data_IF_104685331525
#
_entry.id   IF_104685331525
#
_cell.length_a   1.000
_cell.length_b   1.000
_cell.length_c   1.000
_cell.angle_alpha   90.00
_cell.angle_beta   90.00
_cell.angle_gamma   90.00
#
_symmetry.space_group_name_H-M   'P 1'
#
loop_
_entity.id
_entity.type
_entity.pdbx_description
1 polymer ?
#
# COMPACT_ATOMS: atom_id res chain seq x y z
N UNK A 1 22.17 2.56 13.12
CA UNK A 1 21.45 3.11 12.30
C UNK A 1 19.92 3.68 12.74
N UNK A 2 18.85 4.14 12.34
CA UNK A 2 17.60 4.80 12.98
C UNK A 2 16.94 3.66 12.41
N UNK A 3 15.95 2.90 12.95
CA UNK A 3 14.75 2.19 12.88
C UNK A 3 14.09 2.42 11.65
N UNK A 4 13.23 1.92 10.35
CA UNK A 4 12.74 2.25 9.73
C UNK A 4 11.07 2.49 10.25
N UNK A 5 10.36 3.70 9.56
CA UNK A 5 9.14 3.79 9.77
C UNK A 5 8.19 3.90 8.58
N UNK A 6 7.28 3.24 8.98
CA UNK A 6 6.03 2.47 7.59
C UNK A 6 4.65 3.40 8.35
N UNK A 7 4.08 3.60 7.56
CA UNK A 7 2.53 3.62 7.88
C UNK A 7 1.38 2.86 6.87
N UNK A 8 0.32 2.10 7.56
CA UNK A 8 0.05 0.97 6.85
C UNK A 8 -1.29 1.51 7.03
N UNK A 9 -2.35 1.34 5.79
CA UNK A 9 -3.67 1.90 5.67
C UNK A 9 -3.91 0.53 5.19
N UNK A 10 -5.66 0.30 6.08
CA UNK A 10 -6.35 -0.79 5.40
C UNK A 10 -7.96 -0.12 5.36
N UNK A 11 -8.08 -0.27 4.30
CA UNK A 11 -9.49 -0.05 3.59
C UNK A 11 -10.75 -1.05 3.49
N UNK A 12 -11.95 -0.92 4.45
CA UNK A 12 -12.74 -2.11 3.87
C UNK A 12 -14.11 -1.65 3.51
N UNK A 13 -14.25 -1.81 2.05
CA UNK A 13 -15.46 -1.15 1.40
C UNK A 13 -16.18 -2.39 1.09
N UNK A 14 -17.38 -2.22 1.49
CA UNK A 14 -18.82 -2.62 1.92
C UNK A 14 -19.70 -2.70 0.88
N UNK A 15 -20.06 -3.42 0.07
CA UNK A 15 -21.46 -3.78 -1.23
C UNK A 15 -22.47 -4.73 -0.49
N UNK A 16 -23.73 -3.88 -0.51
CA UNK A 16 -24.45 -4.79 0.28
C UNK A 16 -23.85 -5.68 1.67
N UNK A 17 -23.98 -7.31 1.19
CA UNK A 17 -23.74 -8.61 1.73
C UNK A 17 -22.03 -8.43 1.65
N UNK A 18 -21.54 -7.86 0.93
CA UNK A 18 -20.21 -8.30 0.25
C UNK A 18 -19.16 -7.30 0.98
N UNK A 19 -17.66 -7.37 1.16
CA UNK A 19 -16.61 -6.74 1.62
C UNK A 19 -15.66 -7.09 0.57
N UNK A 20 -15.05 -5.68 0.62
CA UNK A 20 -13.69 -5.84 -0.39
C UNK A 20 -12.54 -5.33 0.59
N UNK A 21 -11.09 -5.19 0.77
CA UNK A 21 -10.26 -4.74 1.14
C UNK A 21 -9.00 -4.43 0.26
N UNK A 22 -8.98 -3.09 0.36
CA UNK A 22 -7.22 -2.90 0.32
C UNK A 22 -6.69 -2.43 1.06
N UNK A 23 -5.36 -3.25 0.67
CA UNK A 23 -3.90 -3.08 1.82
C UNK A 23 -3.28 -2.00 1.14
N UNK A 24 -2.81 -0.40 1.82
CA UNK A 24 -1.83 0.23 1.57
C UNK A 24 -0.16 0.04 2.45
N UNK A 25 1.03 0.59 2.18
CA UNK A 25 1.75 0.69 2.94
C UNK A 25 2.56 1.84 2.63
N UNK A 26 3.06 2.73 3.13
CA UNK A 26 4.02 4.08 2.85
C UNK A 26 5.47 3.90 3.31
N UNK A 27 6.23 4.30 3.38
CA UNK A 27 7.85 4.21 3.69
C UNK A 27 7.93 5.78 4.21
N UNK A 28 7.48 6.09 6.12
CA UNK A 28 7.99 7.47 6.12
C UNK A 28 8.78 7.84 6.00
N UNK A 29 9.93 6.63 6.57
CA UNK A 29 11.34 6.99 7.17
C UNK A 29 11.91 5.84 6.60
N UNK A 30 13.04 5.54 5.79
CA UNK A 30 13.40 4.17 5.24
C UNK A 30 14.48 3.49 6.86
N UNK A 31 14.78 4.45 7.48
CA UNK A 31 16.24 3.72 7.80
C UNK A 31 17.44 3.20 7.84
N UNK A 32 17.46 1.93 8.70
CA UNK A 32 18.31 1.09 8.10
C UNK A 32 18.08 0.08 6.48
N UNK A 33 16.92 0.31 6.24
CA UNK A 33 16.47 -0.23 4.92
C UNK A 33 17.05 0.25 3.90
N UNK A 34 17.64 1.12 3.97
CA UNK A 34 18.20 1.68 2.65
C UNK A 34 19.99 1.10 2.36
N UNK A 35 20.47 0.54 3.70
CA UNK A 35 21.59 -0.01 4.00
C UNK A 35 21.66 -1.28 3.26
N UNK A 36 20.53 -2.00 3.28
CA UNK A 36 20.10 -2.74 2.71
C UNK A 36 19.83 -3.23 1.49
N UNK A 37 19.56 -1.78 0.64
CA UNK A 37 19.79 -2.06 -0.72
C UNK A 37 20.76 -1.28 -1.35
N UNK A 38 21.75 -0.96 -0.60
CA UNK A 38 23.01 -0.37 -1.37
C UNK A 38 23.85 -0.76 -1.81
N UNK A 39 23.75 -2.52 -2.05
CA UNK A 39 24.29 -3.30 -2.69
C UNK A 39 23.69 -3.52 -4.36
N UNK A 40 22.12 -2.71 -4.85
CA UNK A 40 21.78 -2.81 -5.55
C UNK A 40 22.01 -2.01 -6.90
N UNK A 41 21.72 -1.17 -8.13
CA UNK A 41 22.20 -0.40 -9.14
C UNK A 41 20.89 0.85 -8.53
N UNK A 42 20.32 0.83 -7.98
CA UNK A 42 19.24 1.84 -7.82
C UNK A 42 18.07 1.44 -6.54
N UNK A 43 18.88 1.91 -4.99
CA UNK A 43 18.53 1.76 -3.80
C UNK A 43 16.95 2.33 -3.93
N UNK A 44 16.85 3.43 -3.98
CA UNK A 44 15.96 4.01 -3.91
C UNK A 44 14.27 3.53 -4.73
N UNK A 45 14.57 2.89 -5.96
CA UNK A 45 13.44 2.49 -6.48
C UNK A 45 13.20 1.03 -6.27
N UNK A 46 13.91 0.54 -5.84
CA UNK A 46 13.60 -0.83 -4.89
C UNK A 46 12.71 -0.25 -3.41
N UNK A 47 12.83 0.35 -3.27
CA UNK A 47 12.15 0.77 -2.04
C UNK A 47 10.83 1.38 -2.60
N UNK A 48 10.93 2.35 -3.59
CA UNK A 48 9.34 2.65 -3.75
C UNK A 48 8.67 1.65 -4.74
N UNK A 49 9.22 0.39 -4.68
CA UNK A 49 8.70 -1.13 -5.97
C UNK A 49 7.94 -1.65 -4.11
N UNK A 50 7.99 -0.84 -3.08
CA UNK A 50 7.59 -1.83 -1.88
C UNK A 50 6.13 -1.03 -1.27
N UNK A 51 6.42 0.21 -1.82
CA UNK A 51 5.41 1.18 -1.14
C UNK A 51 4.16 0.51 -2.19
N UNK A 52 2.84 0.73 -1.78
CA UNK A 52 1.20 0.34 -2.12
C UNK A 52 0.91 1.97 -1.72
N UNK A 53 0.90 2.75 -2.44
CA UNK A 53 0.05 4.44 -1.46
C UNK A 53 -1.59 3.82 -2.14
N UNK A 54 -2.62 4.22 -1.29
CA UNK A 54 -3.83 3.83 -1.22
C UNK A 54 -4.06 5.13 -0.96
N UNK A 55 -5.55 5.58 -2.35
CA UNK A 55 -5.80 7.11 -1.69
C UNK A 55 -6.27 7.61 -0.91
N UNK A 56 -6.45 8.53 -0.24
CA UNK A 56 -7.29 9.19 0.99
C UNK A 56 -8.30 9.14 0.49
N UNK A 57 -9.41 8.65 1.86
CA UNK A 57 -10.91 8.86 1.86
C UNK A 57 -11.67 8.48 2.91
N UNK A 58 -12.87 9.13 2.63
CA UNK A 58 -13.50 9.07 4.11
C UNK A 58 -14.37 8.51 4.62
N UNK A 59 -14.70 7.45 5.49
CA UNK A 59 -16.52 7.08 6.08
C UNK A 59 -17.35 7.53 5.30
N UNK A 60 -18.05 6.05 4.93
CA UNK A 60 -19.11 6.36 4.26
C UNK A 60 -19.14 7.70 2.43
N UNK A 61 -17.76 7.31 2.28
CA UNK A 61 -17.57 7.93 0.79
C UNK A 61 -17.93 6.79 -0.45
N UNK A 62 -19.24 7.22 -1.08
CA UNK A 62 -19.69 6.62 -2.45
C UNK A 62 -18.13 6.62 -3.21
N UNK A 63 -18.49 5.29 -3.97
CA UNK A 63 -17.08 4.80 -4.74
C UNK A 63 -17.60 4.02 -6.06
N UNK A 64 -17.59 4.43 -7.32
CA UNK A 64 -17.68 3.99 -8.44
C UNK A 64 -17.03 2.41 -8.77
N UNK A 65 -17.56 1.41 -8.90
CA UNK A 65 -17.02 0.12 -9.39
C UNK A 65 -16.83 -0.03 -11.03
N UNK A 66 -15.85 0.55 -11.51
CA UNK A 66 -15.08 0.47 -13.06
C UNK A 66 -15.25 -1.13 -13.43
N UNK A 67 -14.69 -1.67 -13.05
CA UNK A 67 -14.49 -3.26 -13.15
C UNK A 67 -14.38 -4.17 -12.29
N UNK A 68 -15.16 -5.80 -12.48
CA UNK A 68 -15.11 -6.64 -11.45
C UNK A 68 -14.96 -7.84 -12.16
N UNK A 69 -13.37 -8.43 -12.04
CA UNK A 69 -13.17 -9.51 -12.13
C UNK A 69 -13.27 -10.20 -11.42
N UNK A 70 -14.00 -11.93 -11.53
CA UNK A 70 -13.65 -13.17 -10.66
C UNK A 70 -12.79 -13.08 -10.49
N UNK A 71 -11.76 -14.29 -8.93
CA UNK A 71 -10.64 -14.92 -9.30
C UNK A 71 -10.55 -16.10 -9.96
N UNK A 72 -9.81 -15.76 -10.71
CA UNK A 72 -9.25 -16.87 -11.76
C UNK A 72 -8.73 -17.81 -10.62
N UNK A 73 -9.52 -18.91 -10.18
CA UNK A 73 -9.27 -20.32 -9.41
C UNK A 73 -8.36 -20.86 -10.75
#
# INVERSE_FOLDING_TARGET
>A
MKSAKLEQTSITIKNQKTEFRANGQMILFPGYMKVYVEGRDNPDKDLANKERILPKLEVEEALNCNDLMPDPT
#
